data_IF_346348169476
#
_entry.id   IF_346348169476
#
_cell.length_a   1.000
_cell.length_b   1.000
_cell.length_c   1.000
_cell.angle_alpha   90.00
_cell.angle_beta   90.00
_cell.angle_gamma   90.00
#
_symmetry.space_group_name_H-M   'P 1'
#
loop_
_entity.id
_entity.type
_entity.pdbx_description
1 polymer ?
2 polymer ?
3 branched ?
#
# COMPACT_ATOMS: atom_id res chain seq x y z
N UNK A 15 -31.04 12.15 9.71
CA UNK A 15 -30.11 13.29 9.38
C UNK A 15 -29.41 13.24 8.01
N UNK A 16 -28.77 12.11 7.71
CA UNK A 16 -28.05 11.95 6.45
C UNK A 16 -26.66 12.57 6.41
N UNK A 17 -25.93 12.35 5.31
CA UNK A 17 -24.58 12.90 5.14
C UNK A 17 -24.60 13.80 3.89
N UNK A 18 -23.59 14.63 3.71
CA UNK A 18 -23.53 15.53 2.55
C UNK A 18 -23.46 14.80 1.21
N UNK A 19 -23.16 15.55 0.15
CA UNK A 19 -23.09 14.98 -1.19
C UNK A 19 -21.76 14.34 -1.56
N UNK A 20 -20.85 14.25 -0.59
CA UNK A 20 -19.56 13.66 -0.84
C UNK A 20 -19.45 12.39 0.01
N UNK A 21 -20.18 12.40 1.12
CA UNK A 21 -20.19 11.28 2.07
C UNK A 21 -21.29 10.27 1.76
N UNK A 22 -21.03 9.01 2.15
CA UNK A 22 -21.98 7.92 1.94
C UNK A 22 -22.59 7.53 3.28
N UNK A 23 -23.93 7.43 3.31
CA UNK A 23 -24.62 7.08 4.54
C UNK A 23 -24.86 5.58 4.72
N UNK A 24 -24.21 5.00 5.71
CA UNK A 24 -24.35 3.58 6.01
C UNK A 24 -24.69 3.37 7.48
N UNK A 25 -25.96 3.04 7.72
CA UNK A 25 -26.47 2.83 9.06
C UNK A 25 -26.28 4.08 9.91
N UNK A 26 -25.65 3.89 11.05
CA UNK A 26 -25.38 4.94 12.01
C UNK A 26 -24.03 5.61 11.75
N UNK A 27 -23.58 5.55 10.50
CA UNK A 27 -22.28 6.12 10.16
C UNK A 27 -22.24 6.81 8.80
N UNK A 28 -21.27 7.73 8.64
CA UNK A 28 -21.04 8.44 7.39
C UNK A 28 -19.59 8.19 7.03
N UNK A 29 -19.39 7.73 5.81
CA UNK A 29 -18.06 7.42 5.32
C UNK A 29 -17.64 8.30 4.17
N UNK A 30 -16.33 8.55 4.12
CA UNK A 30 -15.77 9.35 3.05
C UNK A 30 -14.67 8.57 2.38
N UNK A 31 -14.81 8.42 1.06
CA UNK A 31 -13.82 7.72 0.26
C UNK A 31 -13.00 8.72 -0.53
N UNK A 32 -11.69 8.64 -0.27
CA UNK A 32 -10.66 9.48 -0.87
C UNK A 32 -10.55 9.34 -2.37
N UNK A 33 -10.13 10.42 -3.02
CA UNK A 33 -9.96 10.40 -4.46
C UNK A 33 -8.47 10.43 -4.76
N UNK A 34 -7.72 11.31 -4.09
CA UNK A 34 -6.27 11.36 -4.28
C UNK A 34 -5.60 10.62 -3.12
N UNK A 35 -4.26 10.55 -3.12
CA UNK A 35 -3.54 9.82 -2.07
C UNK A 35 -2.84 10.66 -1.01
N UNK A 36 -2.60 10.05 0.14
CA UNK A 36 -1.93 10.72 1.25
C UNK A 36 -1.31 9.68 2.19
N UNK A 37 -0.48 10.13 3.13
CA UNK A 37 0.08 9.19 4.08
C UNK A 37 -0.93 8.99 5.22
N UNK A 38 -0.65 8.06 6.10
CA UNK A 38 -1.58 7.79 7.17
C UNK A 38 -1.90 9.00 8.04
N UNK A 39 -0.87 9.73 8.46
CA UNK A 39 -1.05 10.90 9.31
C UNK A 39 -1.74 12.04 8.57
N UNK A 40 -1.35 12.27 7.33
CA UNK A 40 -1.93 13.32 6.51
C UNK A 40 -3.43 13.09 6.35
N UNK A 41 -3.84 11.86 6.64
CA UNK A 41 -5.23 11.44 6.53
C UNK A 41 -5.92 11.55 7.90
N UNK A 42 -5.24 11.11 8.95
CA UNK A 42 -5.78 11.18 10.29
C UNK A 42 -6.32 12.60 10.49
N UNK A 43 -5.48 13.57 10.10
CA UNK A 43 -5.82 14.98 10.20
C UNK A 43 -7.08 15.29 9.41
N UNK A 44 -7.02 15.03 8.10
CA UNK A 44 -8.15 15.30 7.19
C UNK A 44 -9.52 14.96 7.77
N UNK A 45 -9.69 13.75 8.26
CA UNK A 45 -10.97 13.35 8.82
C UNK A 45 -11.32 14.33 9.94
N UNK A 46 -10.30 14.74 10.70
CA UNK A 46 -10.49 15.68 11.79
C UNK A 46 -10.92 17.06 11.31
N UNK A 47 -10.45 17.48 10.15
CA UNK A 47 -10.84 18.77 9.62
C UNK A 47 -12.25 18.68 9.04
N UNK A 48 -12.99 17.71 9.57
CA UNK A 48 -14.38 17.40 9.26
C UNK A 48 -14.83 16.65 10.50
N UNK A 49 -14.14 16.94 11.60
CA UNK A 49 -14.40 16.32 12.88
C UNK A 49 -14.84 14.86 12.72
N UNK A 50 -13.91 14.05 12.22
CA UNK A 50 -14.14 12.63 12.03
C UNK A 50 -12.91 11.86 12.49
N UNK A 51 -12.81 10.61 12.08
CA UNK A 51 -11.67 9.76 12.44
C UNK A 51 -11.56 8.66 11.41
N UNK A 52 -10.36 8.51 10.85
CA UNK A 52 -10.11 7.51 9.83
C UNK A 52 -10.99 6.26 9.91
N UNK A 53 -12.06 6.27 9.11
CA UNK A 53 -13.02 5.17 9.04
C UNK A 53 -12.76 3.97 9.94
N UNK A 54 -13.10 4.11 11.21
CA UNK A 54 -12.93 3.04 12.18
C UNK A 54 -14.18 2.16 12.09
N UNK A 55 -14.01 0.88 11.73
CA UNK A 55 -15.13 -0.06 11.58
C UNK A 55 -15.43 -0.90 12.83
N UNK A 56 -16.71 -1.06 13.15
CA UNK A 56 -17.07 -1.81 14.35
C UNK A 56 -18.04 -3.00 14.19
N UNK A 57 -19.04 -2.88 13.32
CA UNK A 57 -19.98 -3.99 13.09
C UNK A 57 -19.49 -4.84 11.93
N UNK A 58 -20.09 -6.01 11.77
CA UNK A 58 -19.71 -6.95 10.71
C UNK A 58 -20.32 -6.56 9.37
N UNK A 59 -21.41 -5.79 9.42
CA UNK A 59 -22.11 -5.31 8.23
C UNK A 59 -21.34 -4.21 7.53
N UNK A 60 -20.66 -3.37 8.31
CA UNK A 60 -19.87 -2.25 7.77
C UNK A 60 -18.72 -2.80 6.91
N UNK A 61 -17.99 -3.75 7.50
CA UNK A 61 -16.85 -4.40 6.87
C UNK A 61 -17.08 -4.75 5.40
N UNK A 62 -18.16 -5.48 5.15
CA UNK A 62 -18.50 -5.91 3.81
C UNK A 62 -18.59 -4.71 2.90
N UNK A 63 -19.39 -3.73 3.30
CA UNK A 63 -19.54 -2.52 2.52
C UNK A 63 -18.19 -1.94 2.12
N UNK A 64 -17.36 -1.66 3.12
CA UNK A 64 -16.05 -1.11 2.85
C UNK A 64 -15.23 -1.90 1.82
N UNK A 65 -14.96 -3.17 2.07
CA UNK A 65 -14.19 -3.96 1.11
C UNK A 65 -14.86 -3.87 -0.25
N UNK A 66 -16.18 -4.03 -0.26
CA UNK A 66 -17.00 -4.00 -1.46
C UNK A 66 -16.87 -2.70 -2.28
N UNK A 67 -16.91 -1.54 -1.62
CA UNK A 67 -16.80 -0.24 -2.29
C UNK A 67 -15.34 0.24 -2.21
N UNK A 68 -14.41 -0.62 -2.56
CA UNK A 68 -13.00 -0.24 -2.48
C UNK A 68 -12.13 -1.16 -3.32
N UNK A 69 -12.55 -2.42 -3.38
CA UNK A 69 -11.84 -3.43 -4.14
C UNK A 69 -10.37 -3.14 -4.35
N UNK A 70 -9.92 -3.36 -5.58
CA UNK A 70 -8.55 -3.16 -6.00
C UNK A 70 -7.87 -1.87 -5.43
N UNK A 71 -8.65 -0.95 -4.88
CA UNK A 71 -8.09 0.29 -4.32
C UNK A 71 -7.83 0.26 -2.81
N UNK A 72 -6.61 0.60 -2.40
CA UNK A 72 -6.18 0.61 -0.98
C UNK A 72 -6.50 1.89 -0.23
N UNK A 73 -6.98 1.76 1.01
CA UNK A 73 -7.36 2.91 1.84
C UNK A 73 -6.92 2.79 3.30
N UNK A 74 -6.65 3.92 3.96
CA UNK A 74 -6.24 3.92 5.37
C UNK A 74 -7.49 3.82 6.25
N UNK A 75 -7.34 3.31 7.47
CA UNK A 75 -8.50 3.17 8.37
C UNK A 75 -8.32 3.57 9.85
N UNK A 76 -7.33 4.40 10.15
CA UNK A 76 -7.15 4.83 11.52
C UNK A 76 -6.50 3.84 12.47
N UNK A 77 -6.80 2.55 12.34
CA UNK A 77 -6.18 1.57 13.22
C UNK A 77 -4.68 1.68 13.10
N UNK A 78 -4.00 1.67 14.25
CA UNK A 78 -2.56 1.80 14.28
C UNK A 78 -1.97 1.35 15.61
N UNK A 79 -0.72 0.89 15.57
CA UNK A 79 -0.02 0.46 16.78
C UNK A 79 1.25 1.29 16.97
N UNK A 80 1.32 2.01 18.10
CA UNK A 80 2.46 2.87 18.42
C UNK A 80 3.67 2.08 18.94
N UNK A 81 4.62 1.83 18.05
CA UNK A 81 5.84 1.08 18.35
C UNK A 81 5.64 -0.08 19.32
N UNK A 82 5.36 -1.26 18.75
CA UNK A 82 5.17 -2.46 19.54
C UNK A 82 4.06 -2.40 20.58
N UNK A 83 3.72 -1.19 21.03
CA UNK A 83 2.67 -1.00 22.03
C UNK A 83 1.45 -1.90 21.76
N UNK A 84 0.47 -1.36 21.03
CA UNK A 84 -0.74 -2.10 20.70
C UNK A 84 -1.64 -1.34 19.73
N UNK A 85 -2.25 -2.06 18.78
CA UNK A 85 -3.14 -1.44 17.80
C UNK A 85 -4.25 -0.69 18.51
N UNK A 86 -4.47 0.56 18.12
CA UNK A 86 -5.52 1.39 18.73
C UNK A 86 -6.09 2.35 17.68
N UNK A 87 -7.41 2.47 17.69
CA UNK A 87 -8.12 3.34 16.75
C UNK A 87 -7.73 4.82 16.82
N UNK A 88 -8.55 5.67 16.20
CA UNK A 88 -8.31 7.11 16.18
C UNK A 88 -8.90 7.73 17.45
N UNK A 89 -10.17 7.43 17.71
CA UNK A 89 -10.82 7.96 18.92
C UNK A 89 -10.00 7.46 20.10
N UNK A 90 -10.65 6.85 21.08
CA UNK A 90 -9.92 6.36 22.21
C UNK A 90 -10.40 4.95 22.45
N UNK A 91 -9.48 3.98 22.49
CA UNK A 91 -9.85 2.59 22.77
C UNK A 91 -8.89 1.57 22.14
N UNK A 92 -8.56 0.56 22.93
CA UNK A 92 -7.68 -0.51 22.47
C UNK A 92 -8.52 -1.36 21.52
N UNK A 93 -7.89 -1.82 20.44
CA UNK A 93 -8.62 -2.62 19.48
C UNK A 93 -8.79 -4.05 19.96
N UNK A 94 -10.04 -4.52 20.00
CA UNK A 94 -10.32 -5.89 20.40
C UNK A 94 -9.73 -6.77 19.29
N UNK A 95 -10.54 -7.40 18.46
CA UNK A 95 -9.96 -8.21 17.40
C UNK A 95 -10.81 -9.16 16.60
N UNK A 96 -12.04 -8.79 16.26
CA UNK A 96 -12.90 -9.67 15.49
C UNK A 96 -12.36 -9.92 14.10
N UNK A 97 -11.23 -9.30 13.77
CA UNK A 97 -10.62 -9.51 12.46
C UNK A 97 -9.11 -9.33 12.47
N UNK A 98 -8.45 -10.24 11.77
CA UNK A 98 -6.99 -10.24 11.63
C UNK A 98 -6.54 -8.87 11.09
N UNK A 99 -5.23 -8.61 11.12
CA UNK A 99 -4.60 -7.37 10.58
C UNK A 99 -3.23 -7.79 10.05
N UNK A 100 -3.22 -8.71 9.08
CA UNK A 100 -1.95 -9.19 8.52
C UNK A 100 -1.09 -8.04 8.03
N UNK A 101 0.21 -8.28 7.93
CA UNK A 101 1.12 -7.25 7.46
C UNK A 101 2.36 -7.13 8.34
N UNK A 102 2.15 -6.77 9.59
CA UNK A 102 3.23 -6.58 10.56
C UNK A 102 3.83 -5.19 10.32
N UNK A 103 2.98 -4.19 10.51
CA UNK A 103 3.37 -2.80 10.34
C UNK A 103 2.79 -2.03 11.52
N UNK A 104 2.39 -0.78 11.32
CA UNK A 104 1.82 0.00 12.42
C UNK A 104 0.59 0.82 11.97
N UNK A 105 0.30 0.74 10.67
CA UNK A 105 -0.83 1.44 10.08
C UNK A 105 -1.56 0.46 9.16
N UNK A 106 -2.88 0.36 9.37
CA UNK A 106 -3.70 -0.55 8.60
C UNK A 106 -4.49 0.07 7.44
N UNK A 107 -4.55 -0.67 6.31
CA UNK A 107 -5.29 -0.21 5.15
C UNK A 107 -6.25 -1.27 4.61
N UNK A 108 -7.31 -0.80 3.98
CA UNK A 108 -8.37 -1.65 3.46
C UNK A 108 -8.50 -1.84 1.94
N UNK A 109 -8.44 -3.10 1.52
CA UNK A 109 -8.58 -3.52 0.13
C UNK A 109 -9.81 -4.45 0.18
N UNK A 110 -10.50 -4.68 -0.94
CA UNK A 110 -11.65 -5.58 -0.91
C UNK A 110 -11.14 -6.92 -0.40
N UNK A 111 -9.89 -7.23 -0.77
CA UNK A 111 -9.22 -8.46 -0.39
C UNK A 111 -9.16 -8.64 1.14
N UNK A 112 -8.60 -7.62 1.79
CA UNK A 112 -8.47 -7.62 3.24
C UNK A 112 -7.78 -6.37 3.76
N UNK A 113 -7.20 -6.47 4.94
CA UNK A 113 -6.49 -5.33 5.54
C UNK A 113 -5.07 -5.69 5.96
N UNK A 114 -4.13 -4.89 5.48
CA UNK A 114 -2.72 -5.12 5.77
C UNK A 114 -2.08 -3.97 6.50
N UNK A 115 -0.86 -4.21 6.95
CA UNK A 115 -0.11 -3.23 7.71
C UNK A 115 0.92 -2.52 6.87
N UNK A 116 1.26 -1.31 7.30
CA UNK A 116 2.26 -0.51 6.62
C UNK A 116 2.90 0.48 7.56
N UNK A 117 3.97 1.10 7.07
CA UNK A 117 4.68 2.10 7.83
C UNK A 117 3.94 3.43 7.73
N UNK A 118 2.84 3.43 6.99
CA UNK A 118 2.03 4.64 6.84
C UNK A 118 2.67 5.78 6.08
N UNK A 119 3.78 5.51 5.41
CA UNK A 119 4.50 6.51 4.63
C UNK A 119 3.96 6.60 3.20
N UNK A 120 3.63 5.44 2.65
CA UNK A 120 3.08 5.29 1.30
C UNK A 120 1.86 6.19 1.07
N UNK A 121 1.81 6.83 -0.10
CA UNK A 121 0.69 7.71 -0.44
C UNK A 121 -0.41 6.96 -1.18
N UNK A 122 -1.42 6.58 -0.42
CA UNK A 122 -2.55 5.82 -0.94
C UNK A 122 -3.84 6.50 -0.50
N UNK A 123 -4.99 5.91 -0.84
CA UNK A 123 -6.29 6.48 -0.45
C UNK A 123 -6.67 6.12 0.98
N UNK A 124 -7.75 6.72 1.46
CA UNK A 124 -8.20 6.47 2.84
C UNK A 124 -9.71 6.55 2.87
N UNK A 125 -10.28 6.27 4.03
CA UNK A 125 -11.74 6.32 4.24
C UNK A 125 -11.99 7.01 5.57
N UNK A 126 -12.99 7.87 5.65
CA UNK A 126 -13.27 8.52 6.93
C UNK A 126 -14.63 8.07 7.42
N UNK A 127 -14.73 7.91 8.75
CA UNK A 127 -15.97 7.51 9.40
C UNK A 127 -16.26 8.56 10.44
N UNK A 128 -17.54 8.79 10.69
CA UNK A 128 -17.94 9.75 11.69
C UNK A 128 -19.40 9.56 12.04
N UNK A 129 -19.71 9.28 13.31
CA UNK A 129 -21.09 9.07 13.75
C UNK A 129 -22.08 10.04 13.09
N UNK A 130 -23.10 9.48 12.45
CA UNK A 130 -24.14 10.26 11.76
C UNK A 130 -25.13 10.83 12.77
N UNK A 131 -24.63 11.70 13.64
CA UNK A 131 -25.42 12.35 14.69
C UNK A 131 -26.05 11.35 15.68
N UNK B 18 6.88 -9.31 -30.50
CA UNK B 18 7.19 -9.23 -29.05
C UNK B 18 5.91 -9.19 -28.19
N UNK B 19 5.76 -10.13 -27.26
CA UNK B 19 4.56 -10.14 -26.40
C UNK B 19 4.62 -11.11 -25.21
N UNK B 20 3.60 -11.04 -24.36
CA UNK B 20 3.45 -11.89 -23.17
C UNK B 20 1.95 -12.22 -22.97
N UNK B 21 1.64 -13.30 -22.23
CA UNK B 21 0.26 -13.74 -21.96
C UNK B 21 -0.77 -12.67 -21.62
N UNK B 22 -1.99 -13.11 -21.34
CA UNK B 22 -3.09 -12.21 -20.99
C UNK B 22 -2.82 -11.44 -19.69
N UNK B 23 -3.11 -10.14 -19.73
CA UNK B 23 -2.92 -9.27 -18.58
C UNK B 23 -1.42 -9.10 -18.28
N UNK B 24 -0.69 -8.49 -19.21
CA UNK B 24 0.76 -8.24 -19.10
C UNK B 24 1.18 -7.04 -19.94
N UNK B 25 1.04 -5.82 -19.43
CA UNK B 25 1.41 -4.63 -20.22
C UNK B 25 2.80 -4.74 -20.85
N UNK B 26 3.09 -3.83 -21.79
CA UNK B 26 4.40 -3.80 -22.46
C UNK B 26 4.97 -2.42 -22.75
N UNK B 27 6.17 -2.18 -22.23
CA UNK B 27 6.87 -0.93 -22.48
C UNK B 27 8.26 -1.39 -22.87
N UNK B 28 8.57 -1.32 -24.16
CA UNK B 28 9.85 -1.77 -24.70
C UNK B 28 10.05 -3.28 -24.48
N UNK B 29 11.24 -3.79 -24.77
CA UNK B 29 11.49 -5.22 -24.62
C UNK B 29 11.13 -5.93 -23.32
N UNK B 30 10.54 -5.22 -22.37
CA UNK B 30 10.19 -5.80 -21.06
C UNK B 30 8.66 -5.95 -20.83
N UNK B 31 8.25 -7.07 -20.22
CA UNK B 31 6.84 -7.36 -19.90
C UNK B 31 6.59 -7.07 -18.42
N UNK B 32 5.33 -6.91 -18.01
CA UNK B 32 5.04 -6.60 -16.59
C UNK B 32 3.74 -7.16 -16.00
N UNK B 33 3.84 -8.09 -15.05
CA UNK B 33 2.64 -8.64 -14.41
C UNK B 33 2.51 -7.98 -13.04
N UNK B 34 1.37 -7.38 -12.75
CA UNK B 34 1.21 -6.71 -11.47
C UNK B 34 0.62 -7.54 -10.35
N UNK B 35 1.04 -8.81 -10.32
CA UNK B 35 0.59 -9.76 -9.31
C UNK B 35 -0.89 -9.58 -9.09
N UNK B 36 -1.37 -9.99 -7.94
CA UNK B 36 -2.77 -9.87 -7.68
C UNK B 36 -3.02 -10.14 -6.19
N UNK B 37 -2.07 -10.84 -5.56
CA UNK B 37 -2.16 -11.15 -4.12
C UNK B 37 -0.93 -10.62 -3.36
N UNK B 38 -1.08 -10.53 -2.05
CA UNK B 38 -0.03 -10.02 -1.19
C UNK B 38 0.96 -11.09 -0.74
N UNK B 39 2.24 -10.77 -0.74
CA UNK B 39 3.25 -11.71 -0.33
C UNK B 39 4.55 -11.04 0.09
N UNK B 40 5.17 -11.58 1.13
CA UNK B 40 6.44 -11.08 1.62
C UNK B 40 7.38 -10.91 0.44
N UNK B 41 8.12 -9.82 0.45
CA UNK B 41 9.06 -9.53 -0.62
C UNK B 41 9.77 -10.73 -1.24
N UNK B 42 10.47 -11.52 -0.44
CA UNK B 42 11.19 -12.67 -0.97
C UNK B 42 10.24 -13.62 -1.69
N UNK B 43 8.99 -13.66 -1.21
CA UNK B 43 7.97 -14.53 -1.79
C UNK B 43 7.61 -14.11 -3.20
N UNK B 44 7.47 -12.81 -3.42
CA UNK B 44 7.15 -12.34 -4.74
C UNK B 44 8.35 -12.53 -5.65
N UNK B 45 9.54 -12.16 -5.19
CA UNK B 45 10.74 -12.34 -6.01
C UNK B 45 10.70 -13.80 -6.50
N UNK B 46 10.10 -14.66 -5.68
CA UNK B 46 9.96 -16.08 -6.00
C UNK B 46 8.91 -16.24 -7.09
N UNK B 47 7.71 -15.79 -6.78
CA UNK B 47 6.57 -15.86 -7.70
C UNK B 47 6.91 -15.38 -9.10
N UNK B 48 7.79 -14.39 -9.22
CA UNK B 48 8.23 -13.86 -10.52
C UNK B 48 9.06 -14.92 -11.23
N UNK B 49 9.93 -15.56 -10.45
CA UNK B 49 10.80 -16.62 -10.93
C UNK B 49 9.97 -17.80 -11.38
N UNK B 50 8.88 -18.05 -10.65
CA UNK B 50 7.98 -19.16 -10.97
C UNK B 50 7.26 -18.92 -12.29
N UNK B 51 7.67 -17.86 -12.98
CA UNK B 51 7.13 -17.49 -14.28
C UNK B 51 8.28 -16.86 -15.04
N UNK B 52 9.44 -17.52 -14.99
CA UNK B 52 10.64 -17.03 -15.65
C UNK B 52 10.64 -15.52 -15.82
N UNK B 53 10.63 -14.84 -14.69
CA UNK B 53 10.64 -13.38 -14.65
C UNK B 53 11.22 -13.01 -13.30
N UNK B 54 11.41 -11.72 -13.06
CA UNK B 54 11.95 -11.26 -11.79
C UNK B 54 11.23 -10.03 -11.30
N UNK B 55 11.38 -9.76 -10.01
CA UNK B 55 10.76 -8.58 -9.42
C UNK B 55 11.28 -7.37 -10.17
N UNK B 56 10.42 -6.36 -10.30
CA UNK B 56 10.75 -5.14 -11.02
C UNK B 56 12.15 -4.62 -10.73
N UNK B 57 12.79 -4.09 -11.77
CA UNK B 57 14.11 -3.50 -11.62
C UNK B 57 14.19 -2.34 -12.62
N UNK B 58 13.83 -1.15 -12.13
CA UNK B 58 13.80 0.07 -12.92
C UNK B 58 15.12 0.45 -13.59
N UNK B 59 15.30 -0.04 -14.81
CA UNK B 59 16.50 0.21 -15.61
C UNK B 59 16.84 1.71 -15.74
N UNK B 60 15.87 2.53 -16.17
CA UNK B 60 16.07 3.98 -16.27
C UNK B 60 14.78 4.81 -16.41
N UNK B 61 14.87 6.07 -15.99
CA UNK B 61 13.77 7.04 -15.98
C UNK B 61 12.55 6.80 -16.85
N UNK B 62 12.78 6.29 -18.06
CA UNK B 62 11.70 6.02 -18.99
C UNK B 62 10.90 4.80 -18.51
N UNK B 63 11.59 3.83 -17.92
CA UNK B 63 10.93 2.63 -17.39
C UNK B 63 10.16 3.05 -16.14
N UNK B 64 10.68 4.06 -15.46
CA UNK B 64 10.06 4.58 -14.25
C UNK B 64 8.83 5.39 -14.58
N UNK B 65 8.98 6.31 -15.53
CA UNK B 65 7.88 7.18 -15.97
C UNK B 65 6.88 6.36 -16.81
N UNK B 66 6.75 5.09 -16.46
CA UNK B 66 5.83 4.19 -17.12
C UNK B 66 5.06 3.36 -16.10
N UNK B 67 5.79 2.77 -15.14
CA UNK B 67 5.14 1.98 -14.11
C UNK B 67 4.48 3.00 -13.21
N UNK B 68 5.16 4.13 -13.08
CA UNK B 68 4.72 5.25 -12.26
C UNK B 68 3.26 5.61 -12.57
N UNK B 69 3.04 6.19 -13.74
CA UNK B 69 1.69 6.57 -14.14
C UNK B 69 0.98 5.40 -14.82
N UNK B 70 1.16 4.21 -14.26
CA UNK B 70 0.53 2.97 -14.73
C UNK B 70 -0.10 2.37 -13.49
N UNK B 71 0.06 3.12 -12.40
CA UNK B 71 -0.45 2.75 -11.10
C UNK B 71 -1.55 3.71 -10.69
N UNK B 72 -2.76 3.19 -10.60
CA UNK B 72 -3.87 4.03 -10.19
C UNK B 72 -3.95 4.10 -8.66
N UNK B 73 -3.98 5.33 -8.10
CA UNK B 73 -4.06 5.62 -6.67
C UNK B 73 -4.71 4.50 -5.87
N UNK B 74 -3.97 3.96 -4.91
CA UNK B 74 -4.45 2.87 -4.09
C UNK B 74 -3.71 1.61 -4.54
N UNK B 75 -2.93 1.74 -5.61
CA UNK B 75 -2.17 0.63 -6.14
C UNK B 75 -0.67 0.88 -5.95
N UNK B 76 0.05 -0.17 -5.56
CA UNK B 76 1.51 -0.15 -5.33
C UNK B 76 2.08 -1.57 -5.28
N UNK B 77 3.41 -1.69 -5.18
CA UNK B 77 4.03 -3.00 -5.13
C UNK B 77 5.55 -3.07 -4.96
N UNK B 78 6.03 -4.23 -4.54
CA UNK B 78 7.45 -4.48 -4.31
C UNK B 78 8.28 -4.19 -5.56
N UNK B 79 9.59 -4.31 -5.43
CA UNK B 79 10.52 -4.09 -6.54
C UNK B 79 11.93 -4.62 -6.21
N UNK B 80 12.76 -4.78 -7.23
CA UNK B 80 14.12 -5.27 -7.04
C UNK B 80 15.04 -4.45 -6.15
N UNK B 81 14.48 -3.50 -5.40
CA UNK B 81 15.28 -2.66 -4.49
C UNK B 81 15.07 -3.12 -3.06
N UNK B 82 16.18 -3.39 -2.38
CA UNK B 82 16.19 -3.84 -0.99
C UNK B 82 17.39 -3.19 -0.32
N UNK B 83 17.37 -3.14 1.01
CA UNK B 83 18.47 -2.59 1.79
C UNK B 83 19.55 -3.68 1.81
N UNK B 84 20.74 -3.38 2.30
CA UNK B 84 21.82 -4.37 2.26
C UNK B 84 22.25 -5.06 3.57
N UNK B 85 21.87 -4.50 4.71
CA UNK B 85 22.22 -5.04 6.02
C UNK B 85 23.64 -4.64 6.44
N UNK B 86 24.61 -4.89 5.55
CA UNK B 86 26.00 -4.50 5.84
C UNK B 86 26.18 -2.97 5.63
N UNK B 87 26.60 -2.60 4.42
CA UNK B 87 26.80 -1.20 4.11
C UNK B 87 25.53 -0.43 4.47
N UNK B 88 24.42 -1.17 4.47
CA UNK B 88 23.10 -0.64 4.78
C UNK B 88 22.69 0.36 3.71
N UNK B 89 22.65 -0.11 2.46
CA UNK B 89 22.28 0.71 1.31
C UNK B 89 21.12 0.14 0.54
N UNK B 90 20.88 0.73 -0.64
CA UNK B 90 19.81 0.27 -1.52
C UNK B 90 20.46 -0.26 -2.78
N UNK B 91 20.11 -1.50 -3.13
CA UNK B 91 20.66 -2.11 -4.32
C UNK B 91 19.61 -2.94 -5.07
N UNK B 92 19.82 -3.11 -6.38
CA UNK B 92 18.90 -3.87 -7.19
C UNK B 92 19.30 -5.32 -7.34
N UNK B 93 18.29 -6.17 -7.36
CA UNK B 93 18.46 -7.60 -7.49
C UNK B 93 19.27 -7.93 -8.76
N UNK B 94 19.49 -6.92 -9.60
CA UNK B 94 20.26 -7.06 -10.84
C UNK B 94 21.75 -6.95 -10.53
N UNK B 95 22.04 -6.61 -9.28
CA UNK B 95 23.41 -6.43 -8.76
C UNK B 95 24.14 -5.19 -9.26
N UNK B 96 23.58 -4.03 -8.93
CA UNK B 96 24.10 -2.71 -9.29
C UNK B 96 23.55 -1.71 -8.26
N UNK B 97 24.41 -0.87 -7.71
CA UNK B 97 23.98 0.09 -6.71
C UNK B 97 22.90 1.05 -7.23
N UNK B 98 22.00 1.45 -6.34
CA UNK B 98 20.92 2.40 -6.69
C UNK B 98 21.53 3.79 -6.80
N UNK B 99 20.92 4.71 -7.53
CA UNK B 99 21.51 6.05 -7.61
C UNK B 99 20.53 7.22 -7.55
N UNK B 100 20.93 8.31 -6.86
CA UNK B 100 20.08 9.49 -6.74
C UNK B 100 19.77 10.05 -8.13
N UNK B 101 20.41 9.50 -9.14
CA UNK B 101 20.18 9.91 -10.51
C UNK B 101 18.84 9.33 -11.03
N UNK B 102 18.25 8.44 -10.24
CA UNK B 102 16.99 7.79 -10.58
C UNK B 102 15.90 8.32 -9.65
N UNK B 103 16.06 8.01 -8.37
CA UNK B 103 15.13 8.45 -7.35
C UNK B 103 15.68 8.25 -5.95
N UNK B 104 14.81 8.21 -4.95
CA UNK B 104 15.29 8.08 -3.59
C UNK B 104 14.20 7.74 -2.57
N UNK B 105 14.18 6.50 -2.10
CA UNK B 105 13.18 6.03 -1.13
C UNK B 105 12.87 6.98 0.04
N UNK B 106 11.58 7.05 0.38
CA UNK B 106 11.07 7.88 1.48
C UNK B 106 10.78 6.93 2.66
N UNK B 107 11.59 7.07 3.71
CA UNK B 107 11.45 6.24 4.89
C UNK B 107 12.80 5.78 5.45
N UNK B 108 12.80 5.12 6.62
CA UNK B 108 14.05 4.65 7.22
C UNK B 108 14.82 3.81 6.22
N UNK B 109 16.14 3.78 6.33
CA UNK B 109 16.91 2.98 5.39
C UNK B 109 17.74 1.94 6.13
N UNK B 110 17.07 1.14 6.97
CA UNK B 110 17.74 0.10 7.76
C UNK B 110 17.58 -1.29 7.15
N UNK B 111 18.43 -2.23 7.57
CA UNK B 111 18.37 -3.61 7.07
C UNK B 111 16.96 -4.12 7.33
N UNK B 112 16.57 -5.16 6.61
CA UNK B 112 15.22 -5.71 6.79
C UNK B 112 14.19 -4.86 6.04
N UNK B 113 14.66 -3.86 5.32
CA UNK B 113 13.76 -3.00 4.57
C UNK B 113 13.92 -3.13 3.05
N UNK B 114 12.77 -3.24 2.38
CA UNK B 114 12.67 -3.41 0.93
C UNK B 114 11.86 -2.24 0.37
N UNK B 115 11.76 -2.15 -0.95
CA UNK B 115 11.03 -1.06 -1.57
C UNK B 115 9.72 -1.43 -2.27
N UNK B 116 8.82 -0.45 -2.32
CA UNK B 116 7.53 -0.56 -2.98
C UNK B 116 7.30 0.77 -3.69
N UNK B 117 6.60 0.73 -4.83
CA UNK B 117 6.35 1.93 -5.61
C UNK B 117 4.88 2.34 -5.66
N UNK B 118 4.68 3.62 -5.44
CA UNK B 118 3.36 4.21 -5.47
C UNK B 118 3.38 4.95 -6.79
N UNK B 119 2.22 5.37 -7.27
CA UNK B 119 2.18 6.10 -8.52
C UNK B 119 2.99 7.38 -8.50
N UNK B 120 3.27 7.92 -7.31
CA UNK B 120 4.04 9.17 -7.18
C UNK B 120 5.50 9.05 -6.77
N UNK B 121 5.77 8.28 -5.72
CA UNK B 121 7.15 8.11 -5.26
C UNK B 121 7.45 6.68 -4.84
N UNK B 122 8.62 6.50 -4.24
CA UNK B 122 9.07 5.19 -3.79
C UNK B 122 9.32 5.23 -2.30
N UNK B 123 8.54 4.45 -1.57
CA UNK B 123 8.66 4.40 -0.12
C UNK B 123 9.44 3.17 0.30
N UNK B 124 9.77 3.10 1.61
CA UNK B 124 10.50 1.96 2.16
C UNK B 124 9.63 1.20 3.17
N UNK B 125 9.53 -0.12 2.98
CA UNK B 125 8.71 -0.96 3.85
C UNK B 125 9.42 -2.16 4.45
N UNK B 126 8.70 -2.78 5.39
CA UNK B 126 9.17 -3.97 6.13
C UNK B 126 9.04 -5.24 5.28
N UNK B 127 10.15 -5.73 4.70
CA UNK B 127 10.10 -6.93 3.84
C UNK B 127 9.25 -8.09 4.42
N UNK B 128 9.14 -8.17 5.74
CA UNK B 128 8.37 -9.23 6.39
C UNK B 128 6.87 -9.02 6.19
N UNK B 129 6.53 -8.05 5.36
CA UNK B 129 5.13 -7.73 5.13
C UNK B 129 4.57 -8.21 3.78
N UNK B 130 3.24 -8.34 3.73
CA UNK B 130 2.53 -8.79 2.55
C UNK B 130 2.00 -7.66 1.67
N UNK B 131 2.47 -7.61 0.43
CA UNK B 131 2.03 -6.62 -0.55
C UNK B 131 1.95 -7.30 -1.94
N UNK B 132 1.39 -6.61 -2.92
CA UNK B 132 1.29 -7.15 -4.28
C UNK B 132 2.65 -6.95 -4.97
N UNK B 133 3.08 -7.91 -5.77
CA UNK B 133 4.35 -7.79 -6.48
C UNK B 133 4.24 -6.99 -7.77
N UNK B 134 5.34 -6.89 -8.51
CA UNK B 134 5.40 -6.15 -9.79
C UNK B 134 6.57 -6.83 -10.57
N UNK B 135 6.27 -7.91 -11.32
CA UNK B 135 7.29 -8.67 -12.06
C UNK B 135 7.58 -8.23 -13.49
N UNK B 136 8.83 -8.40 -13.94
CA UNK B 136 9.22 -8.05 -15.31
C UNK B 136 10.14 -9.10 -15.93
N UNK B 137 10.51 -8.89 -17.18
CA UNK B 137 11.38 -9.80 -17.93
C UNK B 137 11.20 -9.44 -19.42
N UNK B 138 11.96 -10.07 -20.30
CA UNK B 138 11.86 -9.77 -21.73
C UNK B 138 10.87 -10.66 -22.48
X LIG C 1 -14.11 4.34 20.10
X LIG C 1 -15.05 4.19 21.31
X LIG C 1 -15.67 2.79 21.40
X LIG C 1 -16.36 2.43 20.07
X LIG C 1 -15.29 2.54 18.97
X LIG C 1 -15.85 2.21 17.60
X LIG C 1 -14.59 5.57 23.23
X LIG C 1 -15.66 5.49 24.30
X LIG C 1 -14.34 4.46 22.54
X LIG C 1 -16.60 2.73 22.46
X LIG C 1 -16.88 1.07 20.15
X LIG C 1 -14.79 3.92 18.90
X LIG C 1 -16.50 3.33 17.02
X LIG C 1 -14.01 6.63 23.02
X LIG C 2 -18.00 0.70 19.40
X LIG C 2 -18.22 -0.82 19.56
X LIG C 2 -19.56 -1.31 18.97
X LIG C 2 -20.75 -0.41 19.34
X LIG C 2 -20.37 1.08 19.15
X LIG C 2 -21.45 2.01 19.65
X LIG C 2 -16.43 -2.44 19.50
X LIG C 2 -16.81 -3.89 19.26
X LIG C 2 -17.13 -1.50 18.88
X LIG C 2 -19.81 -2.63 19.44
X LIG C 2 -21.89 -0.74 18.50
X LIG C 2 -19.15 1.39 19.89
X LIG C 2 -22.45 1.32 20.38
X LIG C 2 -15.50 -2.17 20.27
X LIG C 3 -22.97 -1.41 19.06
X LIG C 3 -23.27 -2.71 18.27
X LIG C 3 -24.78 -2.88 17.95
X LIG C 3 -25.39 -1.63 17.30
X LIG C 3 -24.73 -0.34 17.79
X LIG C 3 -25.71 0.82 17.93
X LIG C 3 -22.83 -3.84 19.01
X LIG C 3 -25.51 -3.21 19.13
X LIG C 3 -25.29 -1.72 15.89
X LIG C 3 -24.12 -0.53 19.09
X LIG C 3 -27.06 0.35 17.80
X LIG D 1 2.53 12.89 6.05
X LIG D 1 3.75 12.77 6.96
X LIG D 1 4.19 14.11 7.57
X LIG D 1 4.43 15.01 6.38
X LIG D 1 3.03 15.30 5.84
X LIG D 1 3.09 16.42 4.77
X LIG D 1 4.23 10.67 8.08
X LIG D 1 3.41 9.38 8.11
X LIG D 1 3.53 11.81 8.02
X LIG D 1 5.40 13.91 8.32
X LIG D 1 5.18 16.21 6.77
X LIG D 1 2.59 14.08 5.20
X LIG D 1 2.08 16.32 3.76
X LIG D 1 5.46 10.61 8.09
X LIG D 2 4.63 17.17 7.58
X LIG D 2 4.81 16.84 9.09
X LIG D 2 5.18 18.05 9.88
X LIG D 2 6.45 18.56 9.28
X LIG D 2 6.18 19.15 7.92
X LIG D 2 7.46 19.31 7.13
X LIG D 2 3.62 15.56 10.79
X LIG D 2 3.80 14.05 10.65
X LIG D 2 3.60 16.27 9.66
X LIG D 2 5.39 17.70 11.24
X LIG D 2 6.99 19.63 10.08
X LIG D 2 5.14 18.47 7.11
X LIG D 2 7.23 19.57 5.75
X LIG D 2 3.47 16.05 11.92
X LIG D 3 7.91 19.27 11.05
X LIG D 3 7.90 20.30 12.20
X LIG D 3 8.82 21.50 12.00
X LIG D 3 10.16 21.07 11.41
X LIG D 3 9.90 20.33 10.13
X LIG D 3 11.17 19.99 9.37
X LIG D 3 8.16 19.70 13.46
X LIG D 3 9.02 22.09 13.28
X LIG D 3 10.99 22.20 11.17
X LIG D 3 9.23 19.09 10.46
X LIG D 3 12.09 19.29 10.19
#
# INVERSE_FOLDING_TARGET
>A
DLGSIATWSKHAKPVACSGDWLGVRDKCFYFSDDTRNWTASKIFCSLQKAELAQIDTQEDMEFLKRYAGTDMHWIGLSRKQGDSWKWTNGTTFNGWFEIIGNGSFAFLSADGVHSSRGFIDIKWICSKPKYFLAAAHHHHHH
>B
DLGSSQNVNVSSLSGHNYLCPNDWLLNEGKCYWFSTSFKTWKESQRDCTQLQAHLLVIQNLDELEFIQNSLKPGHFGWIGLYVTFQGNLWMWIDEHFLVPELFSVIGPTDDRSCAVITGNWVYSEDCSSTFKGICQRDAILTHNGTSGVAAAHHHHHH
>C hetero
1 NAG C1 C2 C3 C4 C5 C6 C7 C8 N2 O3 O4 O5 O6 O7
2 NAG C1 C2 C3 C4 C5 C6 C7 C8 N2 O3 O4 O5 O6 O7
3 MAN C1 C2 C3 C4 C5 C6 O2 O3 O4 O5 O6
>D hetero
1 NAG C1 C2 C3 C4 C5 C6 C7 C8 N2 O3 O4 O5 O6 O7
2 NAG C1 C2 C3 C4 C5 C6 C7 C8 N2 O3 O4 O5 O6 O7
3 MAN C1 C2 C3 C4 C5 C6 O2 O3 O4 O5 O6
#
